data_IF_306895023071
#
_entry.id   IF_306895023071
#
_cell.length_a   1.000
_cell.length_b   1.000
_cell.length_c   1.000
_cell.angle_alpha   90.00
_cell.angle_beta   90.00
_cell.angle_gamma   90.00
#
_symmetry.space_group_name_H-M   'P 1'
#
loop_
_entity.id
_entity.type
_entity.pdbx_description
1 polymer ?
#
# COMPACT_ATOMS: atom_id res chain seq x y z
N UNK A 1 -15.35 -14.21 9.27
CA UNK A 1 -15.91 -13.10 10.10
C UNK A 1 -15.15 -12.02 9.37
N UNK A 2 -15.92 -10.67 9.66
CA UNK A 2 -15.39 -9.22 9.62
C UNK A 2 -16.18 -8.06 9.67
N UNK A 3 -15.92 -7.09 9.76
CA UNK A 3 -16.53 -5.89 9.96
C UNK A 3 -16.61 -5.36 8.26
N UNK A 4 -18.03 -5.33 8.03
CA UNK A 4 -18.74 -5.03 7.05
C UNK A 4 -19.59 -3.96 7.38
N UNK A 5 -19.08 -2.64 7.56
CA UNK A 5 -20.12 -1.12 8.06
C UNK A 5 -19.65 -0.29 6.91
N UNK A 6 -20.11 0.30 5.80
CA UNK A 6 -20.33 1.11 4.90
C UNK A 6 -19.83 2.01 4.92
N UNK A 7 -19.76 2.60 6.58
CA UNK A 7 -19.35 4.06 6.56
C UNK A 7 -18.44 4.12 7.38
N UNK A 8 -17.30 2.76 6.85
CA UNK A 8 -16.11 3.03 7.73
C UNK A 8 -15.08 4.45 6.69
N UNK A 9 -14.45 5.52 7.46
CA UNK A 9 -13.69 6.31 6.92
C UNK A 9 -11.97 6.42 6.81
N UNK A 10 -11.46 5.29 8.14
CA UNK A 10 -10.21 5.75 8.34
C UNK A 10 -10.09 3.87 7.98
N UNK A 11 -9.27 3.54 7.57
CA UNK A 11 -8.75 2.05 7.90
C UNK A 11 -6.69 2.14 8.29
N UNK A 12 -6.53 1.92 9.73
CA UNK A 12 -4.87 2.20 9.90
C UNK A 12 -4.37 0.75 9.87
N UNK A 13 -3.49 0.75 9.45
CA UNK A 13 -1.91 -0.51 9.30
C UNK A 13 -1.05 -0.01 10.32
N UNK A 14 -1.12 -0.71 10.92
CA UNK A 14 0.60 -0.67 12.15
C UNK A 14 1.36 -1.36 11.84
N UNK A 15 2.67 -1.11 11.06
CA UNK A 15 3.27 -1.74 11.04
C UNK A 15 3.49 -2.10 8.78
N UNK A 16 4.76 -2.28 9.29
CA UNK A 16 4.61 -3.01 7.35
C UNK A 16 3.64 -3.93 7.10
N UNK A 17 2.44 -4.16 5.95
CA UNK A 17 1.96 -4.82 5.00
C UNK A 17 2.69 -6.76 5.14
N UNK A 18 1.98 -7.23 5.18
CA UNK A 18 2.65 -8.73 5.07
C UNK A 18 2.68 -9.16 3.55
N UNK A 19 1.43 -8.52 2.94
CA UNK A 19 1.25 -8.84 1.43
C UNK A 19 0.39 -7.78 1.24
N UNK A 20 0.40 -7.06 -0.30
CA UNK A 20 -0.04 -6.20 -0.71
C UNK A 20 -2.05 -6.45 -0.97
N UNK A 21 -2.24 -7.59 -1.38
CA UNK A 21 -3.14 -8.54 -1.41
C UNK A 21 -4.11 -8.41 -0.21
N UNK A 22 -3.28 -8.77 0.87
CA UNK A 22 -4.17 -8.74 2.30
C UNK A 22 -4.07 -7.36 2.75
N UNK A 23 -3.43 -6.32 2.43
CA UNK A 23 -3.63 -5.38 2.70
C UNK A 23 -4.74 -4.70 1.70
N UNK A 24 -4.74 -4.78 -0.06
CA UNK A 24 -5.81 -4.31 -0.53
C UNK A 24 -7.84 -4.68 0.27
N UNK A 25 -7.49 -6.11 0.79
CA UNK A 25 -8.93 -6.45 1.36
C UNK A 25 -9.07 -5.76 2.05
N UNK A 26 -7.83 -5.64 3.58
CA UNK A 26 -8.29 -4.58 4.35
C UNK A 26 -8.82 -3.34 3.94
N UNK A 27 -7.85 -2.92 3.40
CA UNK A 27 -8.35 -1.08 3.10
C UNK A 27 -9.81 -1.06 2.50
N UNK A 28 -10.20 -1.91 1.84
CA UNK A 28 -11.21 -2.15 0.63
C UNK A 28 -12.62 -2.29 1.71
N UNK A 29 -12.38 -2.06 2.79
CA UNK A 29 -13.34 -2.06 3.98
C UNK A 29 -13.91 -1.11 4.12
N UNK A 30 -13.05 0.05 3.64
CA UNK A 30 -13.59 1.76 3.59
C UNK A 30 -14.45 2.28 2.74
N UNK A 31 -15.29 3.22 2.69
CA UNK A 31 -15.85 4.15 1.36
C UNK A 31 -16.53 2.75 0.79
N UNK A 32 -17.07 2.02 1.73
CA UNK A 32 -18.33 1.29 0.49
C UNK A 32 -19.81 1.76 0.13
N UNK A 33 -19.84 2.82 0.91
CA UNK A 33 -21.08 3.73 0.76
C UNK A 33 -20.15 4.66 -0.69
N UNK A 34 -19.74 4.35 -1.00
CA UNK A 34 -18.54 5.54 -2.01
C UNK A 34 -19.02 6.87 -1.83
N UNK A 35 -18.75 7.51 -0.31
CA UNK A 35 -18.22 8.58 0.50
C UNK A 35 -16.37 8.27 0.32
N UNK A 36 -16.06 9.72 0.62
CA UNK A 36 -14.45 9.50 0.77
C UNK A 36 -14.25 8.85 1.83
N UNK A 37 -12.84 7.93 2.20
CA UNK A 37 -12.35 7.45 3.19
C UNK A 37 -10.91 6.55 2.83
N UNK A 38 -10.23 7.17 4.24
CA UNK A 38 -8.25 7.03 3.68
C UNK A 38 -8.33 5.80 4.07
N UNK A 39 -7.24 5.37 4.09
CA UNK A 39 -6.16 4.07 4.30
C UNK A 39 -4.78 4.62 4.58
N UNK A 40 -4.39 4.68 5.74
CA UNK A 40 -3.05 5.05 6.41
C UNK A 40 -2.30 3.65 6.36
N UNK A 41 -0.71 3.49 6.09
CA UNK A 41 0.00 2.78 6.63
C UNK A 41 0.92 3.63 7.82
N UNK A 42 1.48 3.00 8.81
CA UNK A 42 2.16 3.92 9.91
C UNK A 42 3.57 2.88 10.24
N UNK A 43 4.30 3.28 9.76
CA UNK A 43 5.91 2.65 9.88
C UNK A 43 6.65 3.28 10.90
N UNK A 44 7.48 2.29 11.23
CA UNK A 44 8.44 3.24 11.81
C UNK A 44 9.37 3.80 11.33
N UNK A 45 9.34 5.22 11.28
CA UNK A 45 10.67 5.91 10.67
C UNK A 45 12.54 5.23 10.33
N UNK A 46 12.49 4.55 11.95
CA UNK A 46 13.77 3.65 11.84
C UNK A 46 13.78 2.17 10.61
N UNK A 47 12.64 1.86 10.39
CA UNK A 47 12.66 0.65 9.16
C UNK A 47 13.11 1.59 7.82
N UNK A 48 12.52 2.82 7.79
CA UNK A 48 12.52 3.41 5.91
C UNK A 48 14.08 3.63 6.26
N UNK A 49 15.10 4.28 7.07
CA UNK A 49 16.38 4.04 7.09
C UNK A 49 17.30 3.15 7.07
N UNK A 50 16.79 2.28 7.96
CA UNK A 50 17.70 0.75 7.38
C UNK A 50 17.36 -0.14 6.13
N UNK A 51 15.88 0.47 5.55
CA UNK A 51 15.89 -0.19 3.75
C UNK A 51 17.19 1.01 2.76
N UNK A 52 17.21 1.98 3.16
CA UNK A 52 18.09 2.36 2.57
C UNK A 52 19.92 2.93 2.63
N UNK A 53 19.98 1.82 3.42
CA UNK A 53 21.36 1.23 3.91
C UNK A 53 21.26 -0.02 3.23
N UNK A 54 20.53 -0.83 3.03
CA UNK A 54 20.78 -2.17 2.87
C UNK A 54 20.85 -2.42 1.54
N UNK A 55 22.33 -2.92 1.41
CA UNK A 55 22.98 -3.90 0.02
C UNK A 55 22.16 -5.13 -0.13
N UNK A 56 22.00 -5.28 -1.56
CA UNK A 56 21.41 -6.73 -1.51
C UNK A 56 22.12 -7.93 -1.49
N UNK A 57 21.85 -8.10 -0.14
CA UNK A 57 21.68 -9.73 0.20
C UNK A 57 21.23 -10.78 -0.31
N UNK A 58 21.73 -11.68 -0.88
CA UNK A 58 20.87 -12.75 -1.41
C UNK A 58 19.89 -13.97 -0.78
N UNK A 59 20.40 -13.81 0.82
CA UNK A 59 19.87 -15.04 1.56
C UNK A 59 18.68 -14.98 2.54
N UNK A 60 17.91 -13.63 2.60
CA UNK A 60 17.14 -13.49 3.60
C UNK A 60 15.78 -13.44 2.65
N UNK A 61 15.93 -14.25 1.59
CA UNK A 61 14.13 -14.30 1.24
C UNK A 61 12.86 -14.63 1.66
N UNK A 62 12.86 -16.13 2.79
CA UNK A 62 11.89 -16.60 3.26
C UNK A 62 11.40 -15.51 4.48
N UNK A 63 11.57 -14.34 5.09
CA UNK A 63 10.89 -13.56 6.00
C UNK A 63 10.86 -12.21 5.43
N UNK A 64 11.73 -11.77 4.33
CA UNK A 64 11.41 -10.79 3.69
C UNK A 64 10.65 -10.45 3.09
N UNK A 65 10.14 -8.88 3.31
CA UNK A 65 9.04 -8.39 2.14
C UNK A 65 9.39 -8.07 1.05
N UNK A 66 8.07 -8.66 0.11
CA UNK A 66 8.18 -8.79 -1.61
C UNK A 66 8.78 -7.52 -1.86
N UNK A 67 9.26 -7.15 -3.40
CA UNK A 67 9.64 -5.41 -3.59
C UNK A 67 8.54 -4.34 -3.81
N UNK A 68 7.64 -4.82 -4.15
CA UNK A 68 6.06 -4.04 -4.24
C UNK A 68 5.43 -3.38 -2.81
N UNK A 69 5.64 -4.35 -2.18
CA UNK A 69 5.66 -4.09 -0.37
C UNK A 69 6.29 -2.90 -0.06
N UNK A 70 7.60 -3.43 -0.41
CA UNK A 70 8.63 -2.27 -0.11
C UNK A 70 8.51 -1.17 -0.83
N UNK A 71 8.29 -1.10 -2.36
CA UNK A 71 8.07 -0.04 -2.86
C UNK A 71 6.96 1.09 -2.64
N UNK A 72 5.98 0.04 -2.04
CA UNK A 72 4.24 0.51 -1.77
C UNK A 72 4.62 1.51 -0.58
N UNK A 73 5.13 1.29 0.48
CA UNK A 73 5.52 2.04 1.55
C UNK A 73 7.05 2.46 1.68
N UNK A 74 8.07 2.62 1.08
CA UNK A 74 8.86 3.46 0.67
C UNK A 74 8.21 4.81 -0.19
N UNK A 75 7.21 4.78 -1.06
CA UNK A 75 6.43 5.81 -1.73
C UNK A 75 7.44 6.68 -2.86
N UNK A 76 8.35 5.61 -3.84
CA UNK A 76 9.27 6.02 -4.60
C UNK A 76 8.04 5.93 -5.94
N UNK A 77 7.03 5.46 -5.94
CA UNK A 77 6.30 5.36 -6.90
C UNK A 77 4.52 5.89 -6.81
N UNK A 78 3.53 6.32 -7.18
CA UNK A 78 2.58 6.54 -7.28
C UNK A 78 1.70 5.45 -6.05
N UNK A 79 1.25 5.19 -5.00
CA UNK A 79 0.40 4.18 -4.54
C UNK A 79 -0.13 3.26 -5.35
N UNK A 80 -1.36 3.67 -6.55
CA UNK A 80 -2.27 3.04 -7.12
C UNK A 80 -1.67 2.43 -8.33
N UNK A 81 -0.64 2.73 -8.88
CA UNK A 81 0.54 2.16 -9.69
C UNK A 81 1.13 0.77 -9.03
N UNK A 82 1.47 0.91 -7.95
CA UNK A 82 2.15 -0.41 -6.85
C UNK A 82 1.06 -1.34 -6.97
N UNK A 83 0.04 -0.64 -6.47
CA UNK A 83 -1.47 -1.93 -6.16
C UNK A 83 -1.50 -2.19 -7.35
N UNK A 84 -1.96 -1.69 -8.63
CA UNK A 84 -2.52 -2.22 -9.75
C UNK A 84 -1.63 -3.24 -10.18
N UNK A 85 -0.71 -2.90 -10.32
CA UNK A 85 0.73 -3.78 -10.68
C UNK A 85 0.44 -4.88 -9.96
N UNK A 86 0.80 -4.99 -8.72
CA UNK A 86 0.79 -6.67 -7.51
C UNK A 86 -1.04 -6.91 -8.13
N UNK A 87 -1.82 -6.10 -8.40
CA UNK A 87 -2.87 -6.92 -8.02
C UNK A 87 -3.59 -7.41 -9.60
N UNK A 88 -2.74 -6.50 -10.67
CA UNK A 88 -3.69 -7.20 -12.17
C UNK A 88 -2.47 -7.23 -12.90
N UNK A 89 -1.42 -7.05 -12.68
CA UNK A 89 -0.09 -7.19 -13.27
C UNK A 89 0.31 -6.29 -14.25
N UNK A 90 -0.52 -5.08 -13.92
CA UNK A 90 -0.80 -3.47 -14.87
C UNK A 90 0.48 -2.85 -14.67
N UNK A 91 1.58 -2.43 -15.60
CA UNK A 91 2.71 -1.95 -15.86
C UNK A 91 2.87 -0.53 -16.72
N UNK A 92 1.34 -0.19 -17.00
CA UNK A 92 1.34 0.93 -18.03
C UNK A 92 0.86 2.57 -16.83
N UNK A 93 0.26 1.89 -15.79
CA UNK A 93 -0.30 3.14 -15.26
C UNK A 93 0.83 3.98 -14.96
N UNK A 94 0.72 5.18 -15.11
CA UNK A 94 1.54 6.24 -14.38
C UNK A 94 1.07 7.44 -13.85
N UNK A 95 1.24 7.34 -12.18
CA UNK A 95 0.31 8.48 -11.56
C UNK A 95 -1.45 7.92 -11.05
N UNK A 96 -2.06 8.72 -10.49
CA UNK A 96 -3.43 8.69 -10.11
C UNK A 96 -4.59 9.67 -11.19
N UNK A 97 -5.04 9.09 -11.75
CA UNK A 97 -6.11 9.72 -12.98
C UNK A 97 -6.87 10.89 -12.06
N UNK A 98 -6.48 12.54 -12.55
CA UNK A 98 -6.73 13.29 -11.37
C UNK A 98 -8.49 13.87 -12.03
N UNK A 99 -9.01 13.53 -12.59
CA UNK A 99 -10.48 13.76 -12.68
C UNK A 99 -11.66 11.90 -12.40
N UNK A 100 -10.48 11.33 -12.11
CA UNK A 100 -11.59 10.11 -11.62
C UNK A 100 -11.03 9.66 -10.00
N UNK A 101 -10.16 9.93 -9.86
CA UNK A 101 -9.49 9.14 -8.62
C UNK A 101 -9.12 10.31 -7.88
N UNK A 102 -9.00 9.90 -6.28
CA UNK A 102 -8.68 10.91 -5.19
C UNK A 102 -7.33 10.60 -4.93
N UNK A 103 -6.58 11.35 -5.15
CA UNK A 103 -5.01 11.49 -4.95
C UNK A 103 -4.15 10.94 -4.02
N UNK A 104 -3.18 9.87 -3.73
CA UNK A 104 -2.69 9.61 -3.28
C UNK A 104 -1.77 10.67 -2.32
N UNK A 105 -1.04 10.02 -1.44
CA UNK A 105 0.41 10.67 -0.66
C UNK A 105 1.58 11.30 -1.43
N UNK A 106 1.76 10.32 -2.31
CA UNK A 106 2.89 10.52 -3.21
C UNK A 106 2.56 11.52 -4.81
N UNK A 107 1.19 11.45 -5.13
CA UNK A 107 0.77 11.85 -6.51
C UNK A 107 0.77 13.98 -6.05
#
# INVERSE_FOLDING_TARGET
LGVDDPNVRLVVHGGMPRQLVNFVQESGRGGRNRQKSESVVVIRRSWLEQQQQQEPQEEQKSWAWDEDTVEYVGGSRCRREVLDREMDGCIDRFGCEEEEEEMCDVC
#
